data_IF_349737849789
#
_entry.id   IF_349737849789
#
_cell.length_a   1.000
_cell.length_b   1.000
_cell.length_c   1.000
_cell.angle_alpha   90.00
_cell.angle_beta   90.00
_cell.angle_gamma   90.00
#
_symmetry.space_group_name_H-M   'P 1'
#
loop_
_entity.id
_entity.type
_entity.pdbx_description
1 polymer ?
#
# COMPACT_ATOMS: atom_id res chain seq x y z
N UNK A 1 -37.77 -83.07 9.23
CA UNK A 1 -36.86 -81.94 8.69
C UNK A 1 -37.18 -81.58 6.98
N UNK A 2 -38.32 -80.95 6.93
CA UNK A 2 -38.71 -80.90 5.28
C UNK A 2 -38.00 -80.25 4.43
N UNK A 3 -37.04 -80.74 3.41
CA UNK A 3 -36.07 -79.76 2.74
C UNK A 3 -36.88 -79.79 1.62
N UNK A 4 -36.42 -78.05 1.44
CA UNK A 4 -37.59 -77.13 0.75
C UNK A 4 -37.24 -77.55 -0.91
N UNK A 5 -38.24 -77.89 -2.01
CA UNK A 5 -37.92 -78.32 -3.30
C UNK A 5 -37.28 -77.07 -4.11
N UNK A 6 -36.36 -77.72 -5.23
CA UNK A 6 -35.36 -76.89 -5.80
C UNK A 6 -35.77 -75.66 -6.75
N UNK A 7 -37.80 -75.61 -6.60
CA UNK A 7 -38.15 -74.87 -7.48
C UNK A 7 -38.35 -73.51 -6.43
N UNK A 8 -38.77 -74.06 -4.83
CA UNK A 8 -38.89 -72.75 -3.92
C UNK A 8 -37.87 -72.21 -3.85
N UNK A 9 -36.08 -73.20 -3.62
CA UNK A 9 -34.67 -72.14 -3.81
C UNK A 9 -34.59 -71.59 -5.01
N UNK A 10 -35.06 -71.79 -6.39
CA UNK A 10 -35.12 -71.44 -6.85
C UNK A 10 -35.83 -69.15 -7.08
N UNK A 11 -37.18 -69.61 -6.58
CA UNK A 11 -37.28 -68.41 -6.50
C UNK A 11 -37.23 -67.59 -5.12
N UNK A 12 -36.78 -68.04 -3.75
CA UNK A 12 -35.64 -67.57 -2.54
C UNK A 12 -34.61 -66.92 -3.10
N UNK A 13 -33.67 -67.51 -4.30
CA UNK A 13 -33.01 -66.59 -4.99
C UNK A 13 -32.92 -65.82 -5.78
N UNK A 14 -33.83 -65.57 -6.65
CA UNK A 14 -34.43 -64.86 -7.35
C UNK A 14 -34.94 -63.48 -6.56
N UNK A 15 -35.91 -63.28 -5.47
CA UNK A 15 -35.91 -62.39 -4.67
C UNK A 15 -34.86 -62.07 -3.85
N UNK A 16 -33.93 -62.67 -3.48
CA UNK A 16 -32.81 -62.41 -2.77
C UNK A 16 -32.02 -61.55 -3.69
N UNK A 17 -31.76 -61.86 -5.03
CA UNK A 17 -30.73 -61.09 -6.17
C UNK A 17 -31.46 -59.47 -6.59
N UNK A 18 -32.87 -60.06 -6.63
CA UNK A 18 -33.09 -58.58 -7.16
C UNK A 18 -33.28 -57.65 -6.19
N UNK A 19 -34.12 -57.62 -4.44
CA UNK A 19 -33.31 -56.99 -3.48
C UNK A 19 -31.92 -56.66 -2.84
N UNK A 20 -31.37 -57.52 -3.80
CA UNK A 20 -29.60 -57.53 -3.12
C UNK A 20 -29.74 -55.89 -4.64
N UNK A 21 -30.12 -55.85 -5.58
CA UNK A 21 -30.10 -55.22 -6.82
C UNK A 21 -30.28 -53.58 -6.47
N UNK A 22 -31.68 -53.65 -5.85
CA UNK A 22 -32.26 -52.42 -5.51
C UNK A 22 -31.26 -51.74 -4.22
N UNK A 23 -30.74 -52.37 -3.35
CA UNK A 23 -30.25 -51.83 -2.37
C UNK A 23 -28.86 -51.32 -2.98
N UNK A 24 -28.09 -51.95 -4.09
CA UNK A 24 -26.68 -51.59 -4.07
C UNK A 24 -27.24 -50.26 -5.32
N UNK A 25 -28.23 -50.16 -5.62
CA UNK A 25 -28.53 -49.02 -6.81
C UNK A 25 -28.80 -47.92 -5.72
N UNK A 26 -29.81 -48.06 -5.26
CA UNK A 26 -29.87 -46.98 -3.56
C UNK A 26 -28.83 -46.65 -2.78
N UNK A 27 -27.86 -47.36 -2.16
CA UNK A 27 -26.61 -46.91 -2.32
C UNK A 27 -25.86 -46.09 -2.78
N UNK A 28 -25.30 -46.45 -3.96
CA UNK A 28 -24.62 -46.15 -4.87
C UNK A 28 -25.52 -44.05 -4.83
N UNK A 29 -26.83 -43.90 -5.24
CA UNK A 29 -27.49 -43.08 -5.31
C UNK A 29 -27.29 -42.07 -4.07
N UNK A 30 -27.21 -42.42 -3.12
CA UNK A 30 -27.03 -42.09 -1.84
C UNK A 30 -25.06 -41.24 -1.76
N UNK A 31 -24.49 -42.57 -2.07
CA UNK A 31 -23.06 -42.37 -2.13
C UNK A 31 -22.80 -40.85 -2.88
N UNK A 32 -23.42 -40.81 -3.81
CA UNK A 32 -22.91 -39.76 -4.84
C UNK A 32 -23.20 -38.38 -4.33
N UNK A 33 -24.81 -38.29 -3.64
CA UNK A 33 -24.99 -37.08 -3.10
C UNK A 33 -24.61 -36.72 -1.93
N UNK A 34 -23.90 -37.73 -1.02
CA UNK A 34 -22.94 -37.12 0.39
C UNK A 34 -21.62 -36.98 -0.70
N UNK A 35 -21.11 -37.57 -1.20
CA UNK A 35 -19.60 -36.77 -2.38
C UNK A 35 -20.16 -35.78 -2.97
N UNK A 36 -21.02 -34.86 -3.37
CA UNK A 36 -21.29 -34.11 -4.23
C UNK A 36 -21.50 -32.62 -2.85
N UNK A 37 -22.18 -32.90 -1.71
CA UNK A 37 -22.35 -32.10 -0.60
C UNK A 37 -21.24 -31.97 0.42
N UNK A 38 -19.90 -33.36 0.18
CA UNK A 38 -18.80 -32.83 0.47
C UNK A 38 -17.96 -31.47 -0.03
N UNK A 39 -17.95 -32.18 -1.54
CA UNK A 39 -17.50 -31.36 -2.36
C UNK A 39 -17.95 -29.73 -2.66
N UNK A 40 -19.21 -29.60 -2.54
CA UNK A 40 -19.64 -28.25 -2.30
C UNK A 40 -19.62 -27.73 -0.92
N UNK A 41 -19.84 -28.34 0.03
CA UNK A 41 -18.93 -27.63 1.31
C UNK A 41 -17.51 -27.53 1.52
N UNK A 42 -16.87 -27.94 0.69
CA UNK A 42 -15.03 -27.63 0.88
C UNK A 42 -15.22 -26.64 -0.47
N UNK A 43 -15.58 -26.63 -1.70
CA UNK A 43 -15.28 -25.00 -2.38
C UNK A 43 -15.60 -24.02 -1.43
N UNK A 44 -16.93 -23.86 -0.97
CA UNK A 44 -18.09 -22.60 -0.33
C UNK A 44 -16.49 -22.51 1.15
N UNK A 45 -16.26 -23.72 1.69
CA UNK A 45 -15.59 -23.69 3.01
C UNK A 45 -13.96 -22.49 2.25
N UNK A 46 -13.71 -22.94 1.09
CA UNK A 46 -12.04 -22.07 0.57
C UNK A 46 -12.80 -21.22 0.15
N UNK A 47 -13.76 -20.79 -0.26
CA UNK A 47 -14.25 -19.60 -0.68
C UNK A 47 -14.42 -18.20 -0.20
N UNK A 48 -14.76 -19.07 1.42
CA UNK A 48 -15.00 -18.20 2.60
C UNK A 48 -14.02 -17.62 3.40
N UNK A 49 -13.14 -18.98 3.10
CA UNK A 49 -11.16 -18.59 4.15
C UNK A 49 -10.39 -17.56 3.14
N UNK A 50 -11.01 -17.31 1.54
CA UNK A 50 -10.15 -15.93 1.05
C UNK A 50 -10.48 -14.97 1.44
N UNK A 51 -12.11 -15.01 1.56
CA UNK A 51 -13.00 -13.53 2.16
C UNK A 51 -12.22 -13.59 3.52
N UNK A 52 -12.39 -14.34 4.38
CA UNK A 52 -11.53 -14.10 5.70
C UNK A 52 -10.16 -13.28 5.16
N UNK A 53 -9.40 -13.89 5.03
CA UNK A 53 -8.20 -13.13 5.21
C UNK A 53 -7.93 -11.77 3.94
N UNK A 54 -9.13 -11.56 3.21
CA UNK A 54 -9.24 -10.15 2.10
C UNK A 54 -9.96 -9.27 3.64
N UNK A 55 -11.07 -9.72 4.17
CA UNK A 55 -11.53 -8.76 5.05
C UNK A 55 -10.80 -8.43 6.17
N UNK A 56 -9.72 -9.31 6.97
CA UNK A 56 -8.55 -8.90 7.68
C UNK A 56 -7.84 -8.24 7.76
N UNK A 57 -7.39 -8.00 6.26
CA UNK A 57 -6.34 -7.31 5.44
C UNK A 57 -7.12 -5.86 5.10
N UNK A 58 -8.24 -5.82 4.52
CA UNK A 58 -8.78 -5.06 4.68
C UNK A 58 -9.43 -4.31 6.06
N UNK A 59 -9.56 -4.64 7.40
CA UNK A 59 -9.64 -3.99 8.47
C UNK A 59 -8.31 -3.21 8.84
N UNK A 60 -7.17 -4.33 8.61
CA UNK A 60 -5.57 -3.71 9.13
C UNK A 60 -5.02 -2.51 8.03
N UNK A 61 -5.94 -2.11 6.93
CA UNK A 61 -5.33 -1.11 6.10
C UNK A 61 -6.25 0.03 6.19
N UNK A 62 -7.69 -0.64 6.28
CA UNK A 62 -8.80 1.16 5.91
C UNK A 62 -9.60 0.84 7.61
N UNK A 63 -9.15 -0.07 8.42
CA UNK A 63 -9.78 0.30 10.03
C UNK A 63 -9.58 1.74 10.12
N UNK A 64 -10.57 2.17 11.56
CA UNK A 64 -10.29 3.40 11.77
C UNK A 64 -8.58 3.97 12.71
N UNK A 65 -8.42 2.84 13.43
CA UNK A 65 -6.95 2.24 13.76
C UNK A 65 -5.78 3.18 12.73
N UNK A 66 -5.81 2.37 11.74
CA UNK A 66 -5.10 2.10 10.92
C UNK A 66 -5.28 3.70 10.04
N UNK A 67 -6.86 4.49 9.65
CA UNK A 67 -6.76 5.57 9.02
C UNK A 67 -6.20 6.86 9.90
N UNK A 68 -6.46 6.72 11.44
CA UNK A 68 -5.51 7.56 12.19
C UNK A 68 -4.26 7.58 12.20
N UNK A 69 -3.83 6.45 11.95
CA UNK A 69 -2.14 6.27 12.16
C UNK A 69 -1.59 7.17 10.55
N UNK A 70 -2.48 6.45 9.36
CA UNK A 70 -1.89 7.38 8.17
C UNK A 70 -2.02 9.05 8.77
N UNK A 71 -3.33 9.57 9.17
CA UNK A 71 -3.45 10.83 9.42
C UNK A 71 -2.22 11.19 10.14
N UNK A 72 -2.09 10.67 11.07
CA UNK A 72 -0.46 11.56 11.99
C UNK A 72 0.58 11.08 11.10
N UNK A 73 0.49 10.46 10.84
CA UNK A 73 2.30 10.32 9.52
C UNK A 73 2.05 11.47 8.41
N UNK A 74 0.73 11.78 7.83
CA UNK A 74 0.57 12.64 6.87
C UNK A 74 1.14 14.43 7.85
N UNK A 75 0.41 14.11 9.36
CA UNK A 75 0.98 15.35 9.84
C UNK A 75 2.11 15.80 10.23
N UNK A 76 3.40 14.62 10.40
CA UNK A 76 4.47 14.37 10.77
C UNK A 76 5.15 15.01 9.20
N UNK A 77 4.60 14.52 8.54
CA UNK A 77 5.13 14.77 6.90
C UNK A 77 4.89 15.88 6.51
N UNK A 78 3.92 16.30 6.60
CA UNK A 78 3.53 17.80 6.57
C UNK A 78 4.63 19.00 7.26
N UNK A 79 4.62 18.64 8.70
CA UNK A 79 5.86 19.17 9.61
C UNK A 79 6.95 19.09 8.79
N UNK A 80 7.83 18.25 8.62
CA UNK A 80 8.82 17.69 7.82
C UNK A 80 9.19 18.41 6.50
N UNK A 81 8.44 18.69 5.73
CA UNK A 81 8.48 18.94 4.61
C UNK A 81 7.84 21.07 4.99
N UNK A 82 7.42 21.50 5.95
CA UNK A 82 7.41 22.86 6.05
C UNK A 82 8.94 23.46 6.80
N UNK A 83 9.32 22.45 7.62
CA UNK A 83 10.80 22.22 8.30
C UNK A 83 12.17 22.46 6.78
N UNK A 84 11.77 21.72 6.07
CA UNK A 84 12.77 21.51 4.85
C UNK A 84 12.32 23.05 3.84
N UNK A 85 11.45 23.63 3.98
CA UNK A 85 10.66 24.75 3.13
C UNK A 85 12.03 25.81 3.81
N UNK A 86 11.88 26.01 4.98
CA UNK A 86 12.73 26.49 6.15
C UNK A 86 14.46 26.75 5.82
N UNK A 87 14.56 25.35 6.00
CA UNK A 87 15.90 24.76 5.64
C UNK A 87 16.29 25.92 3.81
N UNK A 88 15.42 25.25 3.40
CA UNK A 88 15.61 26.07 1.72
C UNK A 88 16.30 27.20 1.47
N UNK A 89 14.90 28.03 2.54
CA UNK A 89 14.63 29.37 3.04
C UNK A 89 16.48 29.79 3.45
N UNK A 90 17.03 29.18 4.37
CA UNK A 90 17.60 29.41 5.04
C UNK A 90 19.57 29.50 3.95
N UNK A 91 19.70 28.09 3.20
CA UNK A 91 20.39 27.87 2.09
C UNK A 91 20.05 29.10 1.04
N UNK A 92 19.07 29.81 0.29
CA UNK A 92 19.01 30.33 -0.28
C UNK A 92 19.21 31.83 0.13
N UNK A 93 18.89 32.14 1.51
CA UNK A 93 19.99 33.17 2.14
C UNK A 93 21.36 33.03 2.30
N UNK A 94 21.86 31.82 2.38
CA UNK A 94 23.54 31.59 2.25
C UNK A 94 24.21 31.92 0.86
N UNK A 95 23.20 31.45 -0.54
CA UNK A 95 23.51 32.06 -1.42
C UNK A 95 23.75 33.51 -1.62
N UNK A 96 22.92 34.03 -1.42
CA UNK A 96 22.36 35.66 -1.22
C UNK A 96 24.20 35.77 -0.61
N UNK A 97 24.11 35.75 0.89
CA UNK A 97 25.49 36.14 1.88
C UNK A 97 26.53 36.28 1.09
N UNK A 98 26.73 35.25 0.44
CA UNK A 98 28.37 34.81 -0.78
C UNK A 98 28.05 36.14 -1.90
N UNK A 99 27.10 36.47 -2.44
CA UNK A 99 26.52 37.87 -3.38
C UNK A 99 27.24 39.13 -2.88
N UNK A 100 26.59 39.15 -1.43
CA UNK A 100 26.98 40.53 -0.86
C UNK A 100 28.08 40.47 -0.04
N UNK A 101 28.55 39.67 0.28
CA UNK A 101 30.09 39.51 0.55
C UNK A 101 31.37 40.05 0.25
N UNK A 102 31.15 39.66 -1.50
CA UNK A 102 31.78 40.37 -2.42
C UNK A 102 31.53 41.50 -3.39
N UNK A 103 30.15 41.62 -2.50
CA UNK A 103 29.84 43.03 -3.05
C UNK A 103 30.93 44.19 -3.38
N UNK A 104 31.53 44.32 -2.37
CA UNK A 104 32.34 45.20 -2.04
C UNK A 104 33.57 45.69 -3.41
N UNK A 105 33.77 44.30 -4.33
CA UNK A 105 34.97 44.30 -5.25
C UNK A 105 34.21 44.87 -6.50
N UNK A 106 32.98 45.45 -6.55
CA UNK A 106 32.71 45.99 -7.47
C UNK A 106 31.34 45.18 -8.45
N UNK A 107 29.91 45.52 -8.97
CA UNK A 107 29.41 44.95 -9.72
C UNK A 107 29.78 44.05 -10.64
N UNK A 108 30.86 44.76 -11.73
CA UNK A 108 31.77 44.23 -12.65
C UNK A 108 32.59 42.92 -11.99
N UNK A 109 32.23 41.18 -12.00
CA UNK A 109 33.12 40.47 -12.15
C UNK A 109 34.09 40.35 -12.70
N UNK A 110 33.87 40.61 -14.03
CA UNK A 110 35.13 40.40 -15.11
C UNK A 110 36.42 41.18 -14.55
N UNK A 111 36.10 42.24 -13.96
CA UNK A 111 37.17 42.95 -13.55
C UNK A 111 38.02 42.74 -12.08
N UNK A 112 37.73 41.65 -11.30
CA UNK A 112 37.96 41.27 -10.20
C UNK A 112 39.19 40.40 -10.33
N UNK A 113 39.89 40.88 -9.56
CA UNK A 113 41.25 39.89 -9.28
C UNK A 113 41.08 38.25 -9.71
N UNK A 114 41.67 37.95 -10.36
CA UNK A 114 41.55 36.56 -10.29
C UNK A 114 41.60 35.82 -9.69
N UNK A 115 42.35 35.98 -8.06
CA UNK A 115 42.00 34.72 -7.15
C UNK A 115 40.62 35.22 -6.67
N UNK A 116 40.58 36.54 -6.21
CA UNK A 116 38.73 36.81 -5.82
C UNK A 116 37.87 36.29 -7.05
N UNK A 117 38.14 36.52 -8.27
CA UNK A 117 36.92 35.41 -9.14
C UNK A 117 36.65 33.86 -8.41
N UNK A 118 38.14 33.32 -8.20
CA UNK A 118 38.25 32.10 -8.30
C UNK A 118 37.59 31.23 -7.01
N UNK A 119 37.94 32.48 -5.66
CA UNK A 119 37.22 32.10 -4.14
C UNK A 119 36.02 32.43 -4.82
N UNK A 120 35.51 32.91 -4.92
CA UNK A 120 33.67 33.75 -5.22
C UNK A 120 33.16 32.34 -5.58
N UNK A 121 34.10 32.09 -6.91
CA UNK A 121 33.32 31.23 -7.75
C UNK A 121 33.06 29.65 -7.10
N UNK A 122 34.44 29.66 -6.20
CA UNK A 122 34.28 28.07 -5.47
C UNK A 122 33.37 28.30 -4.25
N UNK A 123 32.96 29.55 -3.67
CA UNK A 123 32.07 29.41 -2.59
C UNK A 123 30.60 29.54 -2.92
N UNK A 124 30.07 30.16 -4.07
CA UNK A 124 28.95 30.10 -4.26
C UNK A 124 28.34 28.76 -5.53
N UNK A 125 29.35 27.83 -5.72
CA UNK A 125 29.34 26.52 -6.14
C UNK A 125 29.25 26.10 -5.35
N UNK A 126 30.19 25.78 -4.10
CA UNK A 126 29.30 25.34 -2.79
C UNK A 126 27.99 25.94 -2.29
N UNK A 127 27.55 27.03 -2.00
CA UNK A 127 26.45 26.87 -1.51
C UNK A 127 24.93 27.04 -2.60
N UNK A 128 25.58 26.97 -3.49
CA UNK A 128 24.45 26.23 -4.35
C UNK A 128 24.22 24.61 -4.50
N UNK A 129 25.14 23.90 -4.49
CA UNK A 129 25.08 22.37 -4.36
C UNK A 129 24.62 22.32 -3.29
N UNK A 130 24.80 22.65 -1.60
CA UNK A 130 24.08 22.74 -0.86
C UNK A 130 22.63 22.77 -0.99
N UNK A 131 22.29 23.90 -1.78
CA UNK A 131 20.82 24.30 -1.83
C UNK A 131 19.93 23.34 -2.77
N UNK A 132 20.62 22.75 -4.09
CA UNK A 132 20.00 21.70 -4.51
C UNK A 132 20.27 20.65 -3.98
N UNK A 133 21.22 19.90 -3.02
CA UNK A 133 20.70 19.14 -2.50
C UNK A 133 19.89 19.27 -1.21
N UNK A 134 19.26 19.93 -0.54
CA UNK A 134 18.48 20.32 0.23
C UNK A 134 17.16 20.60 -0.28
N UNK A 135 16.79 20.80 -1.40
CA UNK A 135 15.91 21.15 -2.55
C UNK A 135 15.06 19.60 -2.66
N UNK A 136 16.58 19.07 -3.46
CA UNK A 136 16.62 17.56 -3.54
C UNK A 136 15.41 16.63 -2.77
N UNK A 137 16.15 16.62 -1.64
CA UNK A 137 15.52 16.38 -0.12
C UNK A 137 13.98 16.36 -0.08
N UNK A 138 13.83 18.05 0.10
CA UNK A 138 12.73 18.36 0.00
C UNK A 138 11.36 17.58 -1.18
N UNK A 139 11.97 17.35 -1.96
CA UNK A 139 11.21 16.87 -3.07
C UNK A 139 11.00 15.85 -3.43
N UNK A 140 11.56 14.93 -2.46
CA UNK A 140 11.71 13.57 -2.15
C UNK A 140 10.93 13.30 -1.38
N UNK A 141 10.58 14.08 0.05
CA UNK A 141 9.18 14.19 1.10
C UNK A 141 8.10 14.22 0.10
N UNK A 142 8.11 15.53 -0.88
CA UNK A 142 6.64 16.04 -1.31
C UNK A 142 6.11 14.98 -2.29
N UNK A 143 7.20 14.09 -2.75
CA UNK A 143 6.55 13.15 -3.61
C UNK A 143 6.35 11.83 -2.77
N UNK A 144 6.88 11.56 -1.93
CA UNK A 144 6.52 10.57 -1.08
C UNK A 144 5.08 10.85 -0.48
N UNK A 145 4.92 12.22 0.00
CA UNK A 145 3.77 12.54 0.33
C UNK A 145 2.65 13.19 -0.06
N UNK A 146 2.71 12.94 -1.44
CA UNK A 146 1.87 13.53 -2.69
C UNK A 146 1.68 12.07 -3.05
N UNK A 147 2.21 11.04 -3.15
CA UNK A 147 2.02 9.32 -3.61
C UNK A 147 1.03 8.82 -2.36
N UNK A 148 1.30 8.97 -1.25
CA UNK A 148 0.57 8.46 -0.42
C UNK A 148 -1.03 8.96 -0.06
N UNK A 149 -0.74 10.61 -0.56
CA UNK A 149 -2.18 11.27 0.32
C UNK A 149 -3.08 10.84 -1.47
N UNK A 150 -2.36 10.68 -2.43
CA UNK A 150 -3.29 10.45 -3.35
C UNK A 150 -4.21 8.58 -3.72
N UNK A 151 -3.89 8.34 -2.38
CA UNK A 151 -4.53 6.70 -2.11
C UNK A 151 -5.06 7.11 -0.83
N UNK A 152 -5.36 8.33 0.15
CA UNK A 152 -5.79 8.29 1.24
C UNK A 152 -7.41 9.03 1.05
N UNK A 153 -8.51 8.65 1.68
CA UNK A 153 -9.74 8.90 1.50
C UNK A 153 -9.31 9.83 3.35
N UNK A 154 -9.33 11.06 2.22
CA UNK A 154 -9.45 12.30 3.10
C UNK A 154 -10.82 12.69 4.16
N UNK A 155 -11.91 12.43 3.24
CA UNK A 155 -13.58 12.87 3.79
C UNK A 155 -13.49 12.74 4.75
N UNK A 156 -12.97 11.56 6.04
CA UNK A 156 -13.30 11.79 7.09
C UNK A 156 -12.57 12.48 8.29
N UNK A 157 -11.59 13.65 7.49
CA UNK A 157 -10.87 14.32 8.57
C UNK A 157 -11.25 15.87 7.65
N UNK A 158 -11.88 15.82 6.87
CA UNK A 158 -12.14 17.39 6.44
C UNK A 158 -12.05 18.32 7.58
N UNK A 159 -13.39 18.17 8.47
CA UNK A 159 -13.59 19.01 9.83
C UNK A 159 -12.15 19.16 10.68
N UNK A 160 -10.86 18.41 10.46
CA UNK A 160 -10.07 18.80 11.43
C UNK A 160 -9.32 19.94 11.25
N UNK A 161 -8.93 20.62 12.41
CA UNK A 161 -8.15 21.92 12.28
C UNK A 161 -6.63 21.83 11.50
N UNK A 162 -6.23 20.74 12.19
CA UNK A 162 -4.74 20.09 12.06
C UNK A 162 -4.83 19.75 10.59
N UNK A 163 -5.52 19.43 10.11
CA UNK A 163 -5.69 18.72 8.59
C UNK A 163 -4.72 19.46 7.44
N UNK A 164 -3.61 18.39 7.67
CA UNK A 164 -2.14 18.99 6.22
C UNK A 164 -3.29 19.37 4.85
N UNK A 165 -2.09 20.12 3.94
CA UNK A 165 -2.11 20.39 2.66
C UNK A 165 -2.38 18.75 1.80
N UNK A 166 -3.41 18.54 1.16
CA UNK A 166 -3.50 17.43 0.52
C UNK A 166 -2.27 17.51 -0.63
N UNK A 167 -1.88 18.30 -1.17
CA UNK A 167 -0.63 18.07 -2.27
C UNK A 167 0.41 19.20 -1.78
N UNK A 168 1.83 19.04 -2.11
CA UNK A 168 2.66 19.84 -2.17
C UNK A 168 3.38 20.22 -3.47
N UNK A 169 3.55 21.55 -4.00
CA UNK A 169 4.34 21.50 -4.90
C UNK A 169 5.91 21.33 -5.11
N UNK A 170 6.20 20.22 -5.91
CA UNK A 170 7.55 20.49 -6.25
C UNK A 170 8.69 21.85 -6.90
N UNK A 171 9.58 21.75 -6.03
CA UNK A 171 10.33 22.70 -6.37
C UNK A 171 11.56 22.74 -7.84
N UNK A 172 11.22 23.68 -8.12
CA UNK A 172 12.11 23.10 -9.13
C UNK A 172 13.66 23.37 -9.36
N UNK A 173 14.60 22.79 -9.58
CA UNK A 173 16.07 22.30 -9.34
C UNK A 173 16.93 23.16 -9.95
#
# INVERSE_FOLDING_TARGET
>A
MALMSDAERSEYRGAVAEGIGEAKWTFWKIFWVVVGLIVVLTVAGFALGLFGETAQVAQEQFGPRASLAKYEWFIERATMIEKADADVAMFEGRVRGVDEQYAAYGPDKAKWAPHIQAEYNSARQQARDDLVSVKSQRNNLAREYNAASEKFNWAPFQTNVDKPREKFQELVL
#
